data_IF_552052082160
#
_entry.id   IF_552052082160
#
_cell.length_a   1.000
_cell.length_b   1.000
_cell.length_c   1.000
_cell.angle_alpha   90.00
_cell.angle_beta   90.00
_cell.angle_gamma   90.00
#
_symmetry.space_group_name_H-M   'P 1'
#
loop_
_entity.id
_entity.type
_entity.pdbx_description
1 polymer ?
#
# COMPACT_ATOMS: atom_id res chain seq x y z
N UNK A 1 -29.87 -4.75 1.33
CA UNK A 1 -28.32 -4.02 1.85
C UNK A 1 -27.29 -3.76 0.81
N UNK A 2 -27.01 -2.73 1.11
CA UNK A 2 -26.06 -1.62 0.52
C UNK A 2 -24.82 -2.93 0.54
N UNK A 3 -24.18 -3.13 -0.75
CA UNK A 3 -23.12 -4.26 -0.73
C UNK A 3 -21.90 -3.07 -0.37
N UNK A 4 -21.75 -3.12 1.16
CA UNK A 4 -20.22 -2.40 1.42
C UNK A 4 -19.15 -2.99 0.48
N UNK A 5 -18.81 -1.28 -0.01
CA UNK A 5 -17.14 -1.27 -0.63
C UNK A 5 -16.07 -0.93 0.39
N UNK A 6 -14.94 -1.75 0.10
CA UNK A 6 -14.03 -1.22 0.61
C UNK A 6 -13.19 -0.09 -0.23
N UNK A 7 -12.88 0.95 0.13
CA UNK A 7 -12.08 1.77 -0.53
C UNK A 7 -10.38 1.52 0.26
N UNK A 8 -9.41 1.82 -1.09
CA UNK A 8 -8.08 1.23 -0.70
C UNK A 8 -6.95 2.36 -1.57
N UNK A 9 -6.30 2.83 -0.50
CA UNK A 9 -4.97 3.60 -1.76
C UNK A 9 -3.90 3.02 -1.70
N UNK A 10 -3.81 2.88 -2.96
CA UNK A 10 -2.43 2.01 -2.99
C UNK A 10 -1.08 3.44 -2.84
N UNK A 11 -0.44 2.94 -1.62
CA UNK A 11 0.79 4.14 -1.77
C UNK A 11 2.31 3.22 -2.55
N UNK A 12 3.22 3.64 -1.98
CA UNK A 12 4.19 3.42 -2.10
C UNK A 12 5.97 4.33 -3.18
N UNK A 13 6.79 3.99 -3.24
CA UNK A 13 7.80 4.60 -3.62
C UNK A 13 7.53 4.46 -5.52
N UNK A 14 8.55 5.40 -6.30
CA UNK A 14 8.52 5.05 -7.49
C UNK A 14 9.22 3.55 -8.25
N UNK A 15 8.71 2.76 -8.91
CA UNK A 15 9.47 1.74 -9.29
C UNK A 15 9.50 0.19 -8.65
N UNK A 16 8.11 1.13 -7.40
CA UNK A 16 8.27 -0.75 -6.65
C UNK A 16 7.14 -1.77 -6.84
N UNK A 17 6.83 -1.80 -7.97
CA UNK A 17 5.78 -2.22 -8.73
C UNK A 17 4.36 -2.47 -8.25
N UNK A 18 3.99 -1.69 -7.87
CA UNK A 18 2.59 -0.64 -7.59
C UNK A 18 1.78 -0.75 -8.42
N UNK A 19 2.01 -0.44 -9.74
CA UNK A 19 0.72 -0.53 -10.89
C UNK A 19 1.12 -2.07 -11.23
N UNK A 20 1.94 -2.85 -10.83
CA UNK A 20 1.56 -3.93 -11.48
C UNK A 20 0.79 -4.98 -10.39
N UNK A 21 1.17 -4.56 -9.52
CA UNK A 21 -0.03 -4.99 -8.17
C UNK A 21 -1.54 -4.40 -8.37
N UNK A 22 -1.44 -3.52 -8.64
CA UNK A 22 -2.82 -2.92 -9.33
C UNK A 22 -3.54 -3.77 -10.45
N UNK A 23 -2.48 -3.48 -11.41
CA UNK A 23 -3.05 -4.23 -12.64
C UNK A 23 -3.29 -5.59 -12.17
N UNK A 24 -2.96 -6.24 -12.14
CA UNK A 24 -2.86 -8.03 -11.50
C UNK A 24 -3.89 -8.36 -10.64
N UNK A 25 -4.66 -7.37 -9.59
CA UNK A 25 -5.68 -7.25 -9.07
C UNK A 25 -7.06 -6.63 -9.50
N UNK A 26 -6.87 -5.81 -10.66
CA UNK A 26 -8.62 -4.89 -11.08
C UNK A 26 -8.29 -5.53 -12.28
N UNK A 27 -7.69 -5.88 -12.95
CA UNK A 27 -7.13 -6.88 -14.39
C UNK A 27 -7.39 -5.66 -15.29
N UNK A 28 -8.84 -5.68 -16.05
CA UNK A 28 -9.42 -4.80 -17.01
C UNK A 28 -10.91 -4.04 -16.51
N UNK A 29 -10.98 -4.06 -14.76
CA UNK A 29 -11.39 -2.61 -14.52
C UNK A 29 -11.25 -1.76 -13.53
N UNK A 30 -10.70 -1.09 -14.54
CA UNK A 30 -9.79 0.01 -14.47
C UNK A 30 -10.36 1.08 -15.15
N UNK A 31 -10.11 2.44 -14.76
CA UNK A 31 -10.36 3.66 -15.54
C UNK A 31 -9.28 4.65 -14.92
N UNK A 32 -8.47 5.23 -15.91
CA UNK A 32 -7.42 6.37 -15.77
C UNK A 32 -7.96 7.91 -15.82
N UNK A 33 -7.80 8.87 -15.26
CA UNK A 33 -7.77 9.98 -15.68
C UNK A 33 -7.07 11.39 -15.00
N UNK A 34 -7.80 11.99 -14.16
CA UNK A 34 -6.38 13.10 -13.46
C UNK A 34 -7.17 12.98 -12.27
N UNK A 35 -5.96 13.51 -11.16
CA UNK A 35 -6.46 14.38 -10.41
C UNK A 35 -7.09 15.18 -10.18
N UNK A 36 -8.30 15.84 -9.45
CA UNK A 36 -8.82 17.24 -9.66
C UNK A 36 -8.20 18.32 -9.69
N UNK A 37 -7.94 19.21 -10.87
CA UNK A 37 -7.07 20.23 -11.00
C UNK A 37 -6.01 19.88 -10.93
N UNK A 38 -5.61 18.93 -11.70
CA UNK A 38 -3.70 18.40 -11.78
C UNK A 38 -3.57 17.64 -13.01
N UNK A 39 -2.55 17.64 -13.56
CA UNK A 39 -2.40 16.99 -14.80
C UNK A 39 -1.48 15.46 -14.65
N UNK A 40 -1.38 15.20 -13.18
CA UNK A 40 -1.47 13.71 -12.69
C UNK A 40 -2.46 12.65 -12.57
N UNK A 41 -1.92 11.61 -13.53
CA UNK A 41 -2.42 10.59 -13.54
C UNK A 41 -3.49 10.40 -12.32
N UNK A 42 -4.97 9.60 -12.39
CA UNK A 42 -5.16 8.89 -11.43
C UNK A 42 -5.77 7.75 -11.80
N UNK A 43 -5.01 6.43 -11.47
CA UNK A 43 -5.95 5.22 -11.62
C UNK A 43 -6.91 5.26 -10.71
N UNK A 44 -7.81 4.27 -10.96
CA UNK A 44 -9.07 3.75 -10.28
C UNK A 44 -9.33 2.14 -10.92
N UNK A 45 -10.03 1.18 -10.26
CA UNK A 45 -10.01 0.01 -10.39
C UNK A 45 -10.77 -0.91 -9.19
N UNK A 46 -11.77 -1.52 -10.03
CA UNK A 46 -12.24 -2.48 -8.96
C UNK A 46 -12.17 -4.21 -9.16
N UNK A 47 -11.87 -4.93 -7.94
CA UNK A 47 -11.67 -6.26 -7.89
C UNK A 47 -13.23 -6.97 -6.91
N UNK A 48 -13.89 -8.33 -6.58
CA UNK A 48 -14.51 -8.86 -6.18
C UNK A 48 -14.01 -9.65 -5.54
N UNK A 49 -14.21 -9.83 -4.04
CA UNK A 49 -13.90 -10.56 -2.90
C UNK A 49 -14.81 -11.23 -2.44
N UNK A 50 -15.13 -11.99 -1.90
CA UNK A 50 -15.87 -12.56 -0.98
C UNK A 50 -17.31 -12.15 -0.94
N UNK A 51 -18.20 -11.43 -2.48
CA UNK A 51 -19.16 -10.68 -2.33
C UNK A 51 -19.35 -9.29 -2.13
N UNK A 52 -18.06 -8.79 -1.72
CA UNK A 52 -17.81 -7.08 -1.57
C UNK A 52 -17.19 -6.90 -2.65
N UNK A 53 -17.19 -5.49 -3.21
CA UNK A 53 -16.33 -4.71 -4.10
C UNK A 53 -15.12 -3.96 -3.54
N UNK A 54 -13.95 -4.34 -3.52
CA UNK A 54 -13.09 -3.22 -3.33
C UNK A 54 -12.16 -2.41 -4.76
N UNK A 55 -12.63 -0.90 -4.29
CA UNK A 55 -12.01 -0.09 -5.02
C UNK A 55 -10.25 0.02 -4.60
N UNK A 56 -9.55 -0.12 -5.43
CA UNK A 56 -8.19 0.39 -5.53
C UNK A 56 -8.62 1.56 -6.39
N UNK A 57 -7.62 2.66 -5.84
CA UNK A 57 -6.79 4.18 -6.03
C UNK A 57 -5.60 4.28 -6.09
N UNK A 58 -4.87 4.31 -7.29
CA UNK A 58 -3.43 4.36 -6.95
C UNK A 58 -2.90 5.85 -7.03
N UNK A 59 -2.14 5.56 -6.26
CA UNK A 59 -1.58 7.12 -5.48
C UNK A 59 -0.22 7.30 -6.33
N UNK A 60 0.00 8.53 -7.02
CA UNK A 60 1.09 9.16 -7.29
C UNK A 60 2.58 8.48 -6.58
N UNK A 61 3.24 8.12 -7.45
CA UNK A 61 4.36 7.01 -6.29
C UNK A 61 5.42 8.26 -5.63
N UNK A 62 5.56 8.00 -5.08
CA UNK A 62 6.68 9.13 -3.82
C UNK A 62 7.41 8.63 -3.00
N UNK A 63 8.19 9.40 -2.65
CA UNK A 63 9.38 9.01 -1.90
C UNK A 63 8.96 9.60 0.09
N UNK A 64 8.26 10.30 0.01
CA UNK A 64 8.06 11.50 1.07
C UNK A 64 6.72 11.49 0.82
N UNK A 65 5.77 11.90 2.46
CA UNK A 65 4.71 13.03 2.25
C UNK A 65 5.31 13.93 3.24
N UNK A 66 6.47 14.76 2.89
CA UNK A 66 6.96 15.81 3.43
C UNK A 66 5.88 17.11 2.40
N UNK A 67 5.02 16.53 1.67
CA UNK A 67 4.80 17.62 0.80
C UNK A 67 5.39 18.53 0.03
N UNK A 68 6.61 18.59 -0.92
CA UNK A 68 7.45 19.21 -1.23
C UNK A 68 6.68 19.21 -2.73
N UNK A 69 6.79 18.20 -3.60
CA UNK A 69 6.05 17.96 -4.78
C UNK A 69 3.92 18.13 -4.63
N UNK A 70 3.75 18.30 -6.25
CA UNK A 70 2.58 17.92 -6.20
C UNK A 70 2.54 16.12 -6.27
N UNK A 71 3.16 15.51 -6.27
CA UNK A 71 2.69 14.15 -5.68
C UNK A 71 2.58 13.58 -4.41
N UNK A 72 3.54 14.39 -4.06
CA UNK A 72 3.60 14.18 -2.06
C UNK A 72 2.07 15.18 -1.90
N UNK A 73 2.20 15.64 -2.22
CA UNK A 73 0.41 16.80 -2.00
C UNK A 73 -0.50 15.95 -1.91
N UNK A 74 -0.84 15.43 -3.04
CA UNK A 74 -1.67 14.45 -3.45
C UNK A 74 -1.82 12.91 -2.49
N UNK A 75 -1.08 12.41 -2.86
CA UNK A 75 -0.58 11.11 -1.83
C UNK A 75 -0.91 11.38 -0.33
N UNK A 76 -0.34 12.41 -0.04
CA UNK A 76 -0.80 13.01 1.80
C UNK A 76 -2.21 13.23 2.29
N UNK A 77 -2.42 14.40 1.55
CA UNK A 77 -3.89 14.80 1.02
C UNK A 77 -5.55 13.46 0.99
N UNK A 78 -5.07 12.59 -0.06
CA UNK A 78 -6.18 11.15 -0.21
C UNK A 78 -5.84 10.59 0.67
N UNK A 79 -4.27 10.51 1.59
CA UNK A 79 -4.52 9.26 3.21
C UNK A 79 -5.10 9.89 4.03
N UNK A 80 -4.85 11.23 4.73
CA UNK A 80 -5.74 12.11 5.63
C UNK A 80 -7.09 12.29 5.72
N UNK A 81 -7.21 13.24 4.04
CA UNK A 81 -8.88 13.87 3.88
C UNK A 81 -9.67 12.90 3.34
N UNK A 82 -9.42 11.91 2.54
CA UNK A 82 -10.39 11.33 1.83
C UNK A 82 -10.47 9.91 2.49
N UNK A 83 -9.50 9.45 3.55
CA UNK A 83 -9.67 8.72 4.72
C UNK A 83 -9.88 7.40 3.90
N UNK A 84 -9.35 6.37 3.23
CA UNK A 84 -9.30 5.16 2.78
C UNK A 84 -9.35 3.77 3.71
N UNK A 85 -10.58 2.96 3.23
CA UNK A 85 -10.37 2.06 4.47
C UNK A 85 -9.48 1.22 5.08
N UNK A 86 -8.53 1.24 4.06
CA UNK A 86 -7.20 0.78 4.17
C UNK A 86 -6.29 1.60 3.47
N UNK A 87 -4.97 1.52 3.06
CA UNK A 87 -3.82 1.93 2.76
C UNK A 87 -2.60 0.85 2.60
N UNK A 88 -2.98 0.28 1.23
CA UNK A 88 -2.01 -1.02 1.14
C UNK A 88 -0.63 0.19 0.27
N UNK A 89 0.54 -0.21 1.50
CA UNK A 89 2.02 0.15 1.08
C UNK A 89 3.14 -0.79 0.40
N UNK A 90 3.08 -0.04 -1.11
CA UNK A 90 3.94 -1.32 -1.79
C UNK A 90 5.55 -0.69 -1.60
N UNK A 91 6.52 -2.33 -0.99
CA UNK A 91 8.02 -1.61 -0.82
C UNK A 91 8.44 -2.31 -1.55
N UNK A 92 9.42 -2.17 -2.18
CA UNK A 92 10.44 -2.94 -3.08
C UNK A 92 11.46 -3.82 -1.87
N UNK A 93 11.21 -4.82 -2.06
CA UNK A 93 11.86 -5.81 -0.97
C UNK A 93 13.30 -6.01 -0.97
N UNK A 94 13.76 -5.57 -2.25
CA UNK A 94 15.13 -5.91 -3.12
C UNK A 94 16.44 -4.09 -1.73
N UNK A 95 14.78 -3.04 -1.79
CA UNK A 95 15.73 -1.97 -0.92
C UNK A 95 14.81 -1.41 0.12
N UNK A 96 14.51 -2.32 1.37
CA UNK A 96 13.79 -1.86 2.29
C UNK A 96 14.20 -0.65 2.82
N UNK A 97 15.34 -0.28 3.33
CA UNK A 97 16.07 1.18 3.90
C UNK A 97 15.23 2.30 3.02
N UNK A 98 15.48 2.27 2.13
CA UNK A 98 14.74 3.25 0.83
C UNK A 98 13.18 3.75 1.22
N UNK A 99 12.47 2.32 1.29
CA UNK A 99 11.23 2.45 1.43
C UNK A 99 10.63 1.96 2.45
N UNK A 100 11.03 2.28 3.58
CA UNK A 100 10.61 2.09 5.09
C UNK A 100 10.57 3.89 5.60
N UNK A 101 11.60 4.38 5.03
CA UNK A 101 11.11 5.82 5.28
C UNK A 101 9.65 6.63 4.54
N UNK A 102 8.90 6.09 3.38
CA UNK A 102 7.29 6.67 3.25
C UNK A 102 6.54 5.84 4.18
N UNK A 103 6.89 4.22 4.57
CA UNK A 103 6.17 3.13 5.20
C UNK A 103 5.82 3.85 7.02
N UNK A 104 6.92 4.62 7.23
CA UNK A 104 6.59 4.80 8.74
C UNK A 104 6.15 6.21 9.13
N UNK A 105 5.97 7.17 7.28
CA UNK A 105 5.17 8.28 7.42
C UNK A 105 3.64 7.95 7.47
N UNK A 106 3.17 6.68 6.81
CA UNK A 106 2.17 6.35 6.11
C UNK A 106 1.51 5.88 7.54
N UNK A 107 2.06 5.22 8.40
CA UNK A 107 2.26 4.52 9.86
C UNK A 107 1.40 5.81 10.87
N UNK A 108 2.41 6.71 11.04
CA UNK A 108 2.02 7.80 11.48
C UNK A 108 0.29 8.57 11.04
N UNK A 109 0.39 8.63 10.20
CA UNK A 109 -1.29 9.19 9.64
C UNK A 109 -2.50 8.54 9.70
N UNK A 110 -2.40 6.88 9.93
CA UNK A 110 -3.44 6.03 9.37
C UNK A 110 -3.02 4.70 10.12
N UNK A 111 -3.53 4.10 10.75
CA UNK A 111 -3.88 3.25 11.79
C UNK A 111 -4.26 1.16 10.71
N UNK A 112 -4.41 2.03 9.17
CA UNK A 112 -4.87 0.82 8.66
C UNK A 112 -4.05 0.63 7.34
N UNK A 113 -3.26 0.22 7.63
CA UNK A 113 -2.04 -0.10 6.68
C UNK A 113 -1.44 -1.17 6.36
N UNK A 114 -1.61 -1.96 5.23
CA UNK A 114 -1.36 -3.33 4.65
C UNK A 114 0.28 -3.49 4.35
N UNK A 115 0.96 -3.58 4.39
CA UNK A 115 2.42 -3.71 3.72
C UNK A 115 2.66 -4.64 2.76
N UNK A 116 2.55 -4.31 1.37
CA UNK A 116 3.06 -5.30 -0.06
C UNK A 116 4.41 -5.90 0.12
N UNK A 117 5.05 -6.02 0.62
CA UNK A 117 6.21 -6.71 0.46
C UNK A 117 6.89 -7.10 -0.79
N UNK A 118 7.23 -6.70 -2.16
CA UNK A 118 6.99 -6.78 -3.47
C UNK A 118 8.57 -7.35 -3.93
N UNK A 119 8.84 -8.07 -5.04
CA UNK A 119 9.90 -8.41 -5.53
C UNK A 119 10.66 -9.44 -4.47
N UNK A 120 10.31 -10.29 -4.15
CA UNK A 120 10.59 -11.37 -2.91
C UNK A 120 11.29 -12.54 -3.81
N UNK A 121 10.72 -12.49 -5.23
CA UNK A 121 11.55 -13.21 -6.44
C UNK A 121 13.41 -12.85 -6.50
N UNK A 122 13.66 -11.61 -6.77
CA UNK A 122 14.34 -10.56 -6.68
C UNK A 122 15.14 -11.00 -5.63
N UNK A 123 14.95 -11.13 -4.35
CA UNK A 123 15.20 -11.21 -2.85
C UNK A 123 16.08 -12.56 -3.07
N UNK A 124 15.32 -13.48 -3.21
CA UNK A 124 15.73 -15.14 -3.12
C UNK A 124 16.87 -15.38 -4.42
N UNK A 125 16.68 -14.66 -5.27
CA UNK A 125 17.46 -15.04 -6.70
C UNK A 125 18.90 -14.46 -6.10
N UNK A 126 19.17 -13.45 -5.59
CA UNK A 126 20.12 -12.58 -4.81
C UNK A 126 20.82 -13.17 -3.75
N UNK A 127 20.47 -14.60 -3.26
CA UNK A 127 20.46 -15.18 -1.64
C UNK A 127 20.14 -14.62 -1.01
N UNK A 128 19.22 -13.80 -0.62
CA UNK A 128 18.94 -13.26 0.25
C UNK A 128 17.65 -13.90 1.02
N UNK A 129 17.30 -13.38 2.27
CA UNK A 129 16.30 -13.55 3.14
C UNK A 129 15.63 -12.81 3.51
N UNK A 130 14.37 -12.20 3.93
CA UNK A 130 13.48 -11.52 4.72
C UNK A 130 13.11 -11.68 6.01
N UNK A 131 13.41 -11.69 6.72
CA UNK A 131 12.56 -11.88 8.04
C UNK A 131 11.51 -10.94 8.29
N UNK A 132 10.34 -11.33 7.49
CA UNK A 132 9.10 -10.81 7.09
C UNK A 132 8.00 -10.60 9.00
N UNK A 133 8.32 -11.97 9.50
CA UNK A 133 7.34 -12.02 10.73
C UNK A 133 8.50 -10.67 12.09
N UNK A 134 9.31 -10.49 11.75
CA UNK A 134 10.15 -9.68 12.09
C UNK A 134 10.08 -8.40 11.79
N UNK A 135 10.05 -8.31 10.09
CA UNK A 135 9.54 -6.82 9.88
C UNK A 135 8.20 -6.32 10.19
N UNK A 136 6.85 -7.36 10.36
CA UNK A 136 5.69 -7.70 10.83
C UNK A 136 5.27 -6.89 12.43
N UNK A 137 6.74 -7.26 13.21
CA UNK A 137 6.62 -7.41 14.37
C UNK A 137 6.87 -5.50 14.67
N UNK A 138 7.75 -5.18 13.76
CA UNK A 138 8.73 -3.84 14.43
C UNK A 138 8.31 -2.74 13.64
N UNK A 139 6.98 -3.02 12.27
CA UNK A 139 6.64 -1.87 12.02
C UNK A 139 4.69 -1.95 12.55
N UNK A 140 4.37 -2.69 13.13
CA UNK A 140 3.08 -3.48 13.88
C UNK A 140 2.44 -2.59 13.06
N UNK A 141 2.64 -3.43 11.74
CA UNK A 141 1.58 -3.80 10.53
C UNK A 141 1.46 -4.99 9.62
N UNK A 142 0.54 -5.46 9.38
CA UNK A 142 0.92 -6.66 8.69
C UNK A 142 1.74 -6.32 7.32
N UNK A 143 2.42 -7.60 7.13
CA UNK A 143 3.46 -7.47 6.10
C UNK A 143 3.37 -8.81 5.32
N UNK A 144 2.75 -8.84 3.59
CA UNK A 144 2.45 -9.77 3.00
C UNK A 144 3.54 -10.02 2.14
N UNK A 145 4.18 -11.15 1.92
CA UNK A 145 6.21 -11.00 0.51
C UNK A 145 4.70 -11.37 -0.39
N UNK A 146 5.03 -10.60 -1.87
CA UNK A 146 4.79 -10.55 -2.97
C UNK A 146 5.44 -10.48 -4.09
N UNK A 147 5.03 -11.18 -5.11
CA UNK A 147 5.95 -11.16 -6.69
C UNK A 147 4.37 -10.72 -7.43
N UNK A 148 4.46 -9.46 -7.64
CA UNK A 148 3.37 -9.02 -8.49
C UNK A 148 2.92 -9.36 -9.75
N UNK A 149 4.37 -9.51 -10.56
CA UNK A 149 4.37 -10.61 -12.16
C UNK A 149 3.91 -12.15 -12.16
N UNK A 150 3.98 -12.92 -11.24
CA UNK A 150 3.36 -14.35 -10.91
C UNK A 150 2.34 -14.20 -10.25
N UNK A 151 1.64 -13.10 -9.24
CA UNK A 151 0.64 -13.22 -8.89
C UNK A 151 0.79 -13.89 -7.13
N UNK A 152 2.34 -14.24 -6.25
CA UNK A 152 2.35 -14.83 -5.42
C UNK A 152 2.46 -13.92 -4.57
N UNK A 153 1.45 -13.91 -3.62
CA UNK A 153 1.00 -13.25 -2.04
C UNK A 153 0.16 -12.67 -2.30
N UNK A 154 -0.91 -12.54 -3.55
CA UNK A 154 -1.64 -11.60 -3.75
C UNK A 154 -3.04 -11.99 -3.29
N UNK A 155 -3.77 -13.21 -3.17
CA UNK A 155 -4.44 -13.50 -2.47
C UNK A 155 -4.77 -13.76 -1.13
N UNK A 156 -3.21 -13.13 -0.47
CA UNK A 156 -3.46 -13.48 1.25
C UNK A 156 -3.31 -11.45 1.27
N UNK A 157 -2.59 -11.01 0.33
CA UNK A 157 -3.00 -9.12 0.45
C UNK A 157 -4.50 -8.63 0.20
N UNK A 158 -5.37 -9.56 -0.72
CA UNK A 158 -6.67 -9.40 -0.44
C UNK A 158 -7.67 -9.76 0.23
N UNK A 159 -7.16 -10.84 1.22
CA UNK A 159 -7.91 -11.38 2.24
C UNK A 159 -7.43 -10.17 3.56
N UNK A 160 -6.11 -10.10 3.61
CA UNK A 160 -5.35 -8.98 4.66
C UNK A 160 -6.09 -7.45 4.55
N UNK A 161 -6.14 -7.22 3.50
CA UNK A 161 -7.21 -5.63 3.43
C UNK A 161 -8.35 -6.08 3.23
N UNK A 162 -9.47 -7.26 3.52
CA UNK A 162 -10.49 -7.20 4.17
C UNK A 162 -10.51 -7.18 5.63
N UNK A 163 -9.83 -8.04 5.96
CA UNK A 163 -9.88 -8.06 7.82
C UNK A 163 -9.03 -6.96 8.17
N UNK A 164 -8.59 -5.77 7.21
CA UNK A 164 -7.79 -4.50 7.76
C UNK A 164 -9.28 -2.91 8.13
N UNK A 165 -9.85 -3.35 6.99
CA UNK A 165 -11.30 -2.98 6.79
C UNK A 165 -11.90 -2.67 7.39
N UNK A 166 -12.24 -4.15 8.19
CA UNK A 166 -13.15 -4.57 8.75
C UNK A 166 -12.54 -4.58 10.51
N UNK A 167 -11.78 -3.79 10.53
CA UNK A 167 -10.53 -3.72 12.12
C UNK A 167 -10.65 -4.89 12.48
N UNK A 168 -10.64 -6.38 12.56
CA UNK A 168 -10.03 -7.18 12.40
C UNK A 168 -8.25 -7.47 12.63
N UNK A 169 -7.76 -6.86 11.91
CA UNK A 169 -6.80 -6.13 11.69
C UNK A 169 -6.29 -4.71 12.19
N UNK A 170 -5.46 -4.35 12.67
CA UNK A 170 -4.84 -2.59 13.12
C UNK A 170 -3.53 -2.75 13.30
N UNK A 171 -3.12 -1.96 12.29
CA UNK A 171 -1.45 -1.53 12.65
C UNK A 171 -1.97 -0.90 13.96
N UNK A 172 -0.52 -1.27 14.84
CA UNK A 172 -0.21 -0.29 15.80
C UNK A 172 1.16 0.19 15.56
N UNK A 173 1.11 1.02 15.09
CA UNK A 173 2.18 1.50 14.81
C UNK A 173 3.62 1.58 16.05
N UNK A 174 4.79 1.10 16.34
CA UNK A 174 5.96 1.59 16.85
C UNK A 174 5.97 3.04 17.10
N UNK A 175 6.18 3.61 17.97
CA UNK A 175 5.99 4.76 18.31
C UNK A 175 7.67 5.08 17.72
N UNK A 176 8.10 6.16 17.12
CA UNK A 176 9.74 6.45 16.59
C UNK A 176 9.87 7.33 17.42
N UNK A 177 10.84 6.84 18.21
CA UNK A 177 11.54 8.01 18.76
C UNK A 177 12.49 8.61 18.55
N UNK A 178 12.00 10.14 18.11
CA UNK A 178 12.98 10.93 17.46
C UNK A 178 14.18 11.54 17.86
N UNK A 179 14.64 10.97 19.41
CA UNK A 179 15.51 11.24 20.24
C UNK A 179 15.41 12.40 20.71
N UNK A 180 14.30 13.73 20.90
CA UNK A 180 13.95 14.91 21.46
C UNK A 180 13.32 14.63 22.76
N UNK A 181 13.85 13.63 23.71
CA UNK A 181 13.71 13.09 24.93
C UNK A 181 15.31 13.91 25.49
#
# INVERSE_FOLDING_TARGET
>A
MANRQIVVGMAGNPNVGKSAIFNALTGRRQHVGNWPGKTIERAEGTLSHNRLEIQLVDLPGTYSLAAQSPEEVIARNYIVSEEPDVVVNVVDATRLERNLNLTLQILELTGSVVVALNLMDEVRREGWEIDTEALESELGAPVIPTVATDGTGLPELVETIVETAEGRLTARPVSVDYGLT
#
